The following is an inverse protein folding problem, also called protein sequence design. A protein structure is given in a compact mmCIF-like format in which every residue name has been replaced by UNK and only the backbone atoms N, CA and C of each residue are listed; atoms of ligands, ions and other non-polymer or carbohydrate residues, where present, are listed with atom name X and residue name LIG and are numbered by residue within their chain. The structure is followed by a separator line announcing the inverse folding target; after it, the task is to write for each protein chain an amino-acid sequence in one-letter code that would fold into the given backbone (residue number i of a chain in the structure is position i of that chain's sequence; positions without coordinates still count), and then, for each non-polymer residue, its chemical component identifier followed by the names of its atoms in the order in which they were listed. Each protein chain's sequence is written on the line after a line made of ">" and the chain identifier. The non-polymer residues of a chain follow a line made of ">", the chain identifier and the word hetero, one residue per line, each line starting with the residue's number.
data_IF_818333193882
#
_entry.id   IF_818333193882
#
_cell.length_a   1.000
_cell.length_b   1.000
_cell.length_c   1.000
_cell.angle_alpha   90.00
_cell.angle_beta   90.00
_cell.angle_gamma   90.00
#
_symmetry.space_group_name_H-M   'P 1'
#
loop_
_entity.id
_entity.type
_entity.pdbx_description
1 polymer ?
#
# COMPACT_ATOMS: atom_id res chain seq x y z
N UNK A 1 -1.16 9.58 14.69
CA UNK A 1 0.09 9.80 15.57
C UNK A 1 1.59 9.55 15.43
N UNK A 2 1.63 8.29 16.14
CA UNK A 2 2.97 7.62 16.52
C UNK A 2 3.56 7.26 15.03
N UNK A 3 3.03 6.71 14.39
CA UNK A 3 3.73 6.36 12.77
C UNK A 3 4.21 7.78 12.35
N UNK A 4 3.49 8.71 11.85
CA UNK A 4 3.70 10.25 10.92
C UNK A 4 4.65 10.66 12.04
N UNK A 5 4.97 10.30 13.44
CA UNK A 5 6.36 11.22 14.04
C UNK A 5 7.82 10.36 14.02
N UNK A 6 7.22 8.65 13.42
CA UNK A 6 8.36 8.04 13.05
C UNK A 6 8.40 7.88 11.82
N UNK A 7 7.14 8.75 10.83
CA UNK A 7 7.80 8.57 9.69
C UNK A 7 8.69 9.95 9.49
N UNK A 8 8.34 11.09 10.16
CA UNK A 8 9.40 12.13 10.30
C UNK A 8 10.90 11.67 10.66
N UNK A 9 11.43 11.16 11.48
CA UNK A 9 12.30 10.83 12.29
C UNK A 9 13.28 10.11 11.45
N UNK A 10 12.50 8.96 10.65
CA UNK A 10 13.28 8.03 10.06
C UNK A 10 13.40 7.68 8.40
N UNK A 11 12.01 8.50 7.62
CA UNK A 11 11.73 8.32 6.39
C UNK A 11 13.14 9.05 5.53
N UNK A 12 13.38 10.22 6.12
CA UNK A 12 14.42 11.21 5.52
C UNK A 12 15.85 10.03 5.54
N UNK A 13 15.87 9.17 5.72
CA UNK A 13 17.24 8.06 5.62
C UNK A 13 16.81 7.11 5.17
N UNK A 14 15.64 6.45 5.20
CA UNK A 14 15.08 5.24 4.04
C UNK A 14 14.39 5.55 2.99
N UNK A 15 13.97 6.99 2.95
CA UNK A 15 13.01 7.11 1.74
C UNK A 15 11.78 6.65 1.59
N UNK A 16 11.11 5.72 2.52
CA UNK A 16 10.16 4.77 2.13
C UNK A 16 8.45 5.34 1.53
N UNK A 17 8.53 6.53 1.98
CA UNK A 17 7.57 7.42 1.54
C UNK A 17 7.70 8.59 0.06
N UNK A 18 7.12 8.88 -0.34
CA UNK A 18 6.92 10.23 -0.91
C UNK A 18 6.34 11.30 -0.88
N UNK A 19 5.04 10.96 -0.62
CA UNK A 19 3.82 11.74 -0.17
C UNK A 19 3.58 11.30 1.28
N UNK A 20 3.53 12.06 2.52
CA UNK A 20 2.97 11.54 2.93
C UNK A 20 1.84 12.86 3.95
N UNK A 21 0.45 11.96 3.68
CA UNK A 21 -0.64 12.69 4.17
C UNK A 21 -1.28 13.16 5.85
N UNK A 22 -0.38 13.31 6.25
CA UNK A 22 -0.21 13.64 8.07
C UNK A 22 -1.73 14.20 8.28
N UNK A 23 -1.94 15.41 7.58
CA UNK A 23 -3.31 16.30 7.81
C UNK A 23 -4.54 15.31 7.71
N UNK A 24 -4.71 14.98 6.23
CA UNK A 24 -5.52 13.77 5.83
C UNK A 24 -5.67 12.82 6.90
N UNK A 25 -4.82 11.57 6.99
CA UNK A 25 -4.53 10.45 8.58
C UNK A 25 -4.92 10.98 9.74
N UNK A 26 -4.64 11.96 9.95
CA UNK A 26 -4.98 12.66 11.61
C UNK A 26 -6.46 13.01 11.57
N UNK A 27 -7.19 13.56 10.34
CA UNK A 27 -8.85 13.70 10.16
C UNK A 27 -9.25 12.33 9.60
N UNK A 28 -9.02 11.32 9.15
CA UNK A 28 -9.59 10.07 9.02
C UNK A 28 -9.40 9.30 10.75
N UNK A 29 -8.30 9.81 11.58
CA UNK A 29 -8.19 8.69 12.69
C UNK A 29 -9.29 9.15 13.73
N UNK A 30 -9.27 10.67 13.90
CA UNK A 30 -10.62 11.43 14.55
C UNK A 30 -11.68 11.10 14.23
N UNK A 31 -11.90 10.51 13.05
CA UNK A 31 -13.40 10.00 12.64
C UNK A 31 -13.68 8.65 12.75
N UNK A 32 -12.71 8.29 12.85
CA UNK A 32 -12.48 6.23 13.55
C UNK A 32 -12.88 6.19 14.66
N UNK A 33 -11.99 7.30 15.90
CA UNK A 33 -11.92 6.97 16.97
C UNK A 33 -13.59 7.64 17.33
N UNK A 34 -14.23 8.34 16.75
CA UNK A 34 -15.18 8.81 17.18
C UNK A 34 -16.62 7.82 16.86
N UNK A 35 -16.17 7.09 15.91
CA UNK A 35 -17.19 5.96 14.87
C UNK A 35 -16.46 4.91 16.57
N UNK A 36 -15.70 4.40 16.31
CA UNK A 36 -15.85 3.48 17.37
C UNK A 36 -16.24 3.61 18.71
N UNK A 37 -16.19 4.88 19.53
CA UNK A 37 -16.26 5.56 20.70
C UNK A 37 -17.99 5.17 20.58
N UNK A 38 -18.44 5.66 19.71
CA UNK A 38 -20.12 5.92 19.07
C UNK A 38 -20.27 4.30 18.95
N UNK A 39 -19.71 3.08 18.80
CA UNK A 39 -20.32 1.72 17.94
C UNK A 39 -20.52 1.17 17.31
N UNK A 40 -19.79 2.20 16.60
CA UNK A 40 -20.11 1.84 15.01
C UNK A 40 -18.51 1.42 14.32
N UNK A 41 -18.17 0.15 14.95
CA UNK A 41 -16.99 -0.78 14.35
C UNK A 41 -17.53 -1.29 13.03
N UNK A 42 -16.38 -1.01 12.07
CA UNK A 42 -16.21 -1.68 10.81
C UNK A 42 -15.67 -2.80 10.66
N UNK A 43 -15.04 -3.10 11.44
CA UNK A 43 -13.80 -4.39 11.61
C UNK A 43 -12.71 -4.21 11.86
N UNK A 44 -11.59 -5.32 11.82
CA UNK A 44 -10.63 -5.39 12.38
C UNK A 44 -9.06 -4.19 11.25
N UNK A 45 -9.54 -3.30 10.32
CA UNK A 45 -8.75 -2.69 9.67
C UNK A 45 -9.36 -1.20 10.13
N UNK A 46 -10.09 -0.93 10.92
CA UNK A 46 -11.09 -0.28 11.44
C UNK A 46 -10.19 0.68 12.33
N UNK A 47 -9.50 2.42 11.90
CA UNK A 47 -8.38 2.96 12.86
C UNK A 47 -7.03 2.50 12.26
N UNK A 48 -6.90 1.63 11.83
CA UNK A 48 -5.34 1.10 10.92
C UNK A 48 -4.99 1.52 9.87
N UNK A 49 -3.63 2.48 10.84
CA UNK A 49 -2.52 2.93 9.31
C UNK A 49 -2.31 2.07 8.35
N UNK A 50 -1.83 2.55 7.52
CA UNK A 50 -1.12 2.06 6.57
C UNK A 50 -0.69 2.74 5.01
N UNK A 51 0.09 2.33 4.50
CA UNK A 51 0.98 3.01 3.42
C UNK A 51 0.13 2.19 2.28
N UNK A 52 0.08 3.53 0.90
CA UNK A 52 -0.32 3.09 -0.40
C UNK A 52 1.24 3.15 -1.73
N UNK A 53 0.95 2.27 -1.89
CA UNK A 53 2.10 1.91 -3.08
C UNK A 53 1.34 3.47 -3.97
N UNK A 54 3.18 4.19 -5.02
CA UNK A 54 2.65 5.13 -5.47
C UNK A 54 2.00 5.25 -7.36
N UNK A 55 1.45 4.01 -7.41
CA UNK A 55 0.83 3.27 -8.44
C UNK A 55 -0.79 3.45 -8.17
N UNK A 56 -1.38 3.15 -6.86
CA UNK A 56 -2.30 3.33 -6.81
C UNK A 56 -3.02 4.09 -6.47
N UNK A 57 -4.15 4.83 -7.03
CA UNK A 57 -4.88 6.03 -7.09
C UNK A 57 -5.47 6.13 -5.93
N UNK A 58 -5.40 7.80 -5.73
CA UNK A 58 -5.98 7.94 -4.68
C UNK A 58 -6.78 9.51 -5.73
N UNK A 59 -7.90 9.59 -4.40
CA UNK A 59 -9.14 10.83 -4.64
C UNK A 59 -7.99 11.85 -3.74
N UNK A 60 -7.97 13.01 -4.62
CA UNK A 60 -7.28 14.01 -3.96
C UNK A 60 -5.79 14.36 -3.24
N UNK A 61 -5.03 13.07 -3.75
CA UNK A 61 -3.33 12.68 -3.57
C UNK A 61 -2.86 12.96 -4.21
N UNK A 62 -1.63 13.03 -4.56
CA UNK A 62 -0.38 12.92 -4.85
C UNK A 62 0.18 11.24 -5.82
N UNK A 63 -0.34 11.31 -6.62
CA UNK A 63 0.31 9.70 -7.21
C UNK A 63 0.93 10.39 -8.58
N UNK A 64 2.14 9.61 -8.74
CA UNK A 64 3.24 9.92 -9.35
C UNK A 64 3.56 8.83 -10.31
N UNK A 65 3.31 7.61 -9.70
CA UNK A 65 3.72 6.45 -10.44
C UNK A 65 5.55 6.36 -10.42
N UNK A 66 5.90 6.68 -9.57
CA UNK A 66 6.82 7.04 -9.38
C UNK A 66 8.23 7.85 -10.74
N UNK A 67 6.75 8.33 -11.47
CA UNK A 67 7.73 9.11 -12.98
C UNK A 67 7.49 10.84 -12.96
N UNK A 68 8.46 11.01 -13.44
CA UNK A 68 8.35 12.25 -13.54
C UNK A 68 6.95 12.91 -14.54
N UNK A 69 6.48 12.23 -15.11
CA UNK A 69 5.57 12.31 -16.29
C UNK A 69 4.02 12.57 -16.00
N UNK A 70 3.88 11.86 -14.45
CA UNK A 70 3.07 12.19 -13.70
C UNK A 70 3.17 13.05 -12.44
N UNK A 71 3.92 13.97 -12.05
CA UNK A 71 4.45 14.61 -10.91
C UNK A 71 3.32 15.64 -10.44
N UNK A 72 2.60 16.12 -11.21
CA UNK A 72 1.37 16.65 -10.73
C UNK A 72 0.32 15.91 -10.69
N UNK A 73 0.25 15.32 -11.11
CA UNK A 73 -1.05 13.86 -11.03
C UNK A 73 -1.95 13.90 -10.00
N UNK A 74 -3.32 14.85 -9.39
CA UNK A 74 -3.93 14.17 -8.36
C UNK A 74 -4.90 13.52 -8.74
N UNK A 75 -5.22 12.28 -8.45
CA UNK A 75 -6.79 11.71 -9.00
C UNK A 75 -7.72 12.03 -8.74
N UNK A 76 -8.86 12.42 -9.46
CA UNK A 76 -10.23 12.66 -8.56
C UNK A 76 -11.36 11.30 -8.14
N UNK A 77 -10.85 10.23 -8.54
CA UNK A 77 -11.31 8.85 -7.81
C UNK A 77 -10.49 8.03 -6.98
N UNK A 78 -10.69 6.84 -6.51
CA UNK A 78 -10.33 6.23 -5.42
C UNK A 78 -9.66 5.10 -6.50
N UNK A 79 -8.37 4.31 -6.13
CA UNK A 79 -8.70 2.75 -6.89
C UNK A 79 -9.52 2.33 -6.09
N UNK A 80 -10.16 0.88 -6.60
CA UNK A 80 -11.15 0.24 -5.99
C UNK A 80 -10.26 0.10 -4.68
N UNK A 81 -9.24 -0.64 -4.29
CA UNK A 81 -8.66 -0.98 -3.04
C UNK A 81 -8.52 -0.06 -2.15
N UNK A 82 -8.37 1.41 -2.54
CA UNK A 82 -8.34 2.24 -1.55
C UNK A 82 -10.20 2.96 -0.85
N UNK A 83 -10.76 2.39 -2.08
CA UNK A 83 -12.37 2.89 -1.82
C UNK A 83 -12.65 1.54 -0.49
N UNK A 84 -12.51 0.37 -0.79
CA UNK A 84 -12.35 -0.82 0.53
C UNK A 84 -11.88 -0.28 1.93
N UNK A 85 -10.61 -0.01 1.83
CA UNK A 85 -9.78 0.43 2.27
C UNK A 85 -10.19 1.50 3.63
N UNK A 86 -10.97 2.45 2.77
CA UNK A 86 -11.95 3.53 3.28
C UNK A 86 -13.09 3.13 4.27
N UNK A 87 -13.98 2.50 3.12
CA UNK A 87 -14.97 1.80 3.54
C UNK A 87 -14.87 0.93 4.90
N UNK A 88 -13.65 0.40 5.48
CA UNK A 88 -13.18 -0.45 6.58
C UNK A 88 -12.64 0.24 7.58
N UNK A 89 -12.49 1.48 7.34
CA UNK A 89 -12.64 2.99 8.13
C UNK A 89 -10.45 2.85 8.24
N UNK A 90 -9.75 2.52 7.22
CA UNK A 90 -8.49 2.58 7.72
C UNK A 90 -8.22 3.38 7.06
N UNK A 91 -6.68 3.91 8.17
CA UNK A 91 -5.82 5.46 7.76
C UNK A 91 -5.10 5.49 7.23
N UNK A 92 -4.84 5.92 5.53
CA UNK A 92 -3.79 6.52 4.59
C UNK A 92 -2.82 7.02 5.02
N UNK A 93 -1.43 6.98 5.97
CA UNK A 93 -0.54 7.45 5.81
C UNK A 93 0.10 8.29 4.82
N UNK A 94 -0.10 7.73 3.83
CA UNK A 94 0.54 8.52 2.40
C UNK A 94 1.17 7.44 1.35
N UNK A 95 1.80 8.01 -0.02
CA UNK A 95 2.17 7.20 -0.73
C UNK A 95 3.57 7.12 -0.22
N UNK A 96 3.58 5.77 -0.48
CA UNK A 96 5.22 4.69 -0.47
C UNK A 96 5.77 4.88 -1.97
N UNK A 97 7.14 5.05 -2.09
CA UNK A 97 7.93 4.88 -3.20
C UNK A 97 7.86 3.62 -4.10
N UNK A 98 8.00 3.67 -5.16
CA UNK A 98 7.64 2.44 -6.08
C UNK A 98 8.63 2.60 -7.04
N UNK A 99 9.52 1.95 -7.97
CA UNK A 99 10.04 1.89 -9.42
C UNK A 99 9.26 2.55 -9.34
N UNK A 100 9.58 3.40 -11.31
CA UNK A 100 8.72 3.44 -12.12
C UNK A 100 8.23 2.69 -12.68
N UNK A 101 6.49 3.44 -13.02
CA UNK A 101 5.83 2.22 -13.51
C UNK A 101 5.45 1.46 -13.39
N UNK A 102 6.35 0.82 -11.79
CA UNK A 102 6.37 -0.35 -11.22
C UNK A 102 7.13 -1.19 -12.21
N UNK A 103 7.92 -0.93 -12.93
CA UNK A 103 9.03 -1.53 -14.37
C UNK A 103 10.07 -1.68 -13.54
N UNK A 104 10.35 -2.23 -12.37
CA UNK A 104 11.91 -3.01 -11.77
C UNK A 104 11.90 -3.75 -10.49
N UNK A 105 12.36 -4.17 -10.39
CA UNK A 105 13.15 -5.04 -9.13
C UNK A 105 13.75 -4.48 -8.21
N UNK A 106 13.90 -3.00 -8.13
CA UNK A 106 15.25 -2.63 -7.30
C UNK A 106 15.28 -1.22 -6.34
N UNK A 107 13.80 -0.94 -6.50
CA UNK A 107 13.04 0.40 -5.92
C UNK A 107 14.17 1.64 -5.80
N UNK A 108 15.38 1.95 -7.11
CA UNK A 108 15.99 2.72 -7.27
C UNK A 108 15.34 3.66 -8.21
N UNK A 109 14.91 4.95 -7.51
CA UNK A 109 14.02 5.93 -8.76
C UNK A 109 14.80 7.04 -9.12
N UNK A 110 15.10 7.41 -10.23
CA UNK A 110 16.45 8.24 -10.76
C UNK A 110 15.24 9.64 -10.49
N UNK A 111 14.23 10.00 -10.73
CA UNK A 111 12.87 11.23 -9.92
C UNK A 111 13.49 11.76 -9.27
N UNK A 112 12.90 10.68 -8.03
CA UNK A 112 12.05 11.30 -6.60
C UNK A 112 13.30 10.46 -5.29
N UNK A 113 14.35 9.64 -5.96
CA UNK A 113 15.86 8.99 -4.99
C UNK A 113 15.11 7.45 -4.93
N UNK A 114 16.02 6.90 -3.91
CA UNK A 114 16.34 5.58 -3.87
C UNK A 114 15.65 5.09 -2.32
N UNK A 115 15.17 4.14 -2.53
CA UNK A 115 14.99 3.80 -1.01
C UNK A 115 16.09 2.58 -0.36
N UNK A 116 16.00 3.00 0.78
CA UNK A 116 16.95 2.36 1.54
C UNK A 116 16.78 1.11 2.43
N UNK A 117 17.41 0.24 1.81
CA UNK A 117 16.75 -1.19 3.19
C UNK A 117 16.71 -1.03 4.92
N UNK A 118 15.92 -1.20 5.47
CA UNK A 118 15.80 -0.58 7.02
C UNK A 118 17.35 -1.68 7.57
N UNK A 119 17.86 -2.80 6.95
CA UNK A 119 18.68 -3.58 7.92
C UNK A 119 20.23 -3.18 7.21
N UNK A 120 19.97 -2.96 6.04
CA UNK A 120 21.58 -2.10 5.51
C UNK A 120 21.22 -1.15 4.41
N UNK A 121 21.27 -0.43 4.96
CA UNK A 121 20.87 1.37 3.82
C UNK A 121 22.02 0.98 3.20
N UNK A 122 22.87 0.33 2.59
CA UNK A 122 23.61 0.26 1.75
C UNK A 122 23.05 -0.96 0.56
N UNK A 123 22.13 -1.57 0.72
CA UNK A 123 21.48 -2.51 0.39
C UNK A 123 19.90 -1.96 -0.28
N UNK A 124 19.76 -2.98 -1.59
CA UNK A 124 18.63 -2.43 -2.52
C UNK A 124 17.27 -3.02 -1.13
N UNK A 125 16.15 -2.47 -1.39
CA UNK A 125 14.90 -3.16 -0.87
C UNK A 125 14.32 -4.01 -1.93
N UNK A 126 14.67 -4.55 -3.20
CA UNK A 126 13.82 -5.05 -3.79
C UNK A 126 13.22 -4.28 -4.28
N UNK A 127 11.75 -4.78 -5.32
CA UNK A 127 11.08 -3.99 -6.00
C UNK A 127 9.83 -4.55 -6.76
N UNK A 128 8.68 -3.46 -7.34
CA UNK A 128 9.10 -2.09 -7.56
C UNK A 128 7.98 -2.14 -6.04
N UNK A 129 7.61 -2.80 -4.98
CA UNK A 129 6.61 -2.00 -4.02
C UNK A 129 8.02 -1.59 -2.82
N UNK A 130 8.78 -1.40 -2.90
CA UNK A 130 10.16 -1.39 -2.26
C UNK A 130 9.92 -0.07 -0.96
N UNK A 131 9.41 1.01 -1.09
CA UNK A 131 8.61 1.70 -0.24
C UNK A 131 7.90 1.20 1.04
N UNK A 132 7.20 0.43 0.30
CA UNK A 132 5.96 -0.42 0.91
C UNK A 132 6.20 -1.83 2.00
N UNK A 133 7.71 -2.37 1.11
CA UNK A 133 8.15 -3.48 2.20
C UNK A 133 9.09 -2.70 3.46
N UNK A 134 9.76 -1.19 2.69
CA UNK A 134 10.56 -1.05 4.09
C UNK A 134 10.02 0.00 4.89
N UNK A 135 9.07 0.18 4.50
CA UNK A 135 7.60 1.33 5.62
C UNK A 135 7.04 0.41 6.81
N UNK A 136 7.22 -0.79 6.14
CA UNK A 136 6.55 -1.75 7.08
C UNK A 136 7.75 -2.75 7.95
N UNK A 137 8.65 -2.87 7.44
CA UNK A 137 10.08 -3.17 8.15
C UNK A 137 10.52 -2.41 9.17
N UNK A 138 10.68 -1.19 8.94
CA UNK A 138 11.33 0.12 9.68
C UNK A 138 9.98 0.20 10.80
N UNK A 139 8.71 0.08 10.62
CA UNK A 139 7.54 0.31 11.81
C UNK A 139 6.87 1.39 11.28
N UNK A 140 7.49 2.05 9.96
CA UNK A 140 6.53 3.07 10.01
C UNK A 140 5.27 3.12 9.33
N UNK A 141 4.40 1.81 8.82
CA UNK A 141 3.66 1.37 9.21
C UNK A 141 3.27 0.49 9.39
N UNK A 142 1.76 0.10 10.22
CA UNK A 142 1.82 -1.69 10.46
C UNK A 142 1.79 -2.40 9.49
N UNK A 143 1.32 -2.01 8.21
CA UNK A 143 0.98 -2.49 6.84
C UNK A 143 0.86 -2.02 5.81
N UNK A 144 1.05 -2.38 4.64
CA UNK A 144 0.96 -1.48 3.26
C UNK A 144 0.50 -2.10 2.24
N UNK A 145 0.09 -1.24 0.94
CA UNK A 145 -0.28 -1.84 -0.24
C UNK A 145 0.30 -2.13 -1.22
N UNK A 146 1.00 -3.22 -1.58
CA UNK A 146 2.30 -3.53 -3.20
C UNK A 146 1.32 -3.62 -4.14
N UNK A 147 1.70 -4.33 -5.09
CA UNK A 147 1.69 -4.94 -6.15
C UNK A 147 2.39 -5.15 -6.72
N UNK A 148 2.39 -6.74 -7.70
CA UNK A 148 3.14 -7.80 -7.94
C UNK A 148 2.95 -8.10 -9.44
N UNK A 149 3.63 -7.31 -10.35
CA UNK A 149 3.68 -8.09 -11.53
C UNK A 149 4.64 -9.55 -12.08
N UNK A 150 5.95 -9.62 -11.32
CA UNK A 150 6.58 -10.33 -12.00
C UNK A 150 7.87 -10.66 -10.10
N UNK A 151 7.22 -10.01 -9.24
CA UNK A 151 7.76 -10.50 -7.74
C UNK A 151 7.45 -9.19 -6.62
N UNK A 152 6.65 -8.02 -7.25
CA UNK A 152 6.95 -6.68 -7.01
C UNK A 152 6.38 -6.80 -5.40
N UNK A 153 5.38 -7.75 -5.06
CA UNK A 153 5.00 -7.74 -3.67
C UNK A 153 6.17 -8.34 -2.66
N UNK A 154 6.14 -9.95 -3.25
CA UNK A 154 7.12 -10.97 -2.27
C UNK A 154 9.00 -10.33 -2.79
N UNK A 155 9.71 -9.73 -3.56
CA UNK A 155 10.92 -9.44 -3.46
C UNK A 155 11.06 -8.65 -2.28
N UNK A 156 10.45 -7.19 -2.39
CA UNK A 156 10.61 -6.58 -1.25
C UNK A 156 10.06 -7.03 0.09
N UNK A 157 9.23 -7.57 0.50
CA UNK A 157 8.99 -8.30 1.57
C UNK A 157 10.08 -9.29 1.98
N UNK A 158 10.24 -10.10 1.18
CA UNK A 158 11.64 -11.16 1.72
C UNK A 158 13.21 -10.29 1.37
N UNK A 159 13.66 -9.31 1.26
CA UNK A 159 14.38 -8.53 1.38
C UNK A 159 14.14 -7.30 2.40
N UNK A 160 13.29 -6.93 2.82
CA UNK A 160 13.45 -6.17 3.75
C UNK A 160 12.65 -6.82 5.12
N UNK A 161 12.83 -8.42 5.00
CA UNK A 161 12.08 -9.22 6.42
C UNK A 161 10.69 -9.22 6.76
N UNK A 162 9.84 -9.30 5.89
CA UNK A 162 8.30 -8.55 6.32
C UNK A 162 7.84 -10.12 5.45
N UNK A 163 6.53 -9.51 5.57
CA UNK A 163 5.60 -10.26 4.86
C UNK A 163 5.08 -9.71 3.41
N UNK A 164 5.04 -10.42 2.65
CA UNK A 164 4.18 -10.00 0.45
C UNK A 164 3.21 -10.63 0.59
N UNK A 165 1.86 -10.89 0.53
CA UNK A 165 0.94 -11.77 -0.14
C UNK A 165 0.59 -11.60 -1.03
N UNK A 166 0.85 -12.14 -2.36
CA UNK A 166 0.09 -11.87 -3.78
C UNK A 166 -1.01 -13.11 -3.75
N UNK A 167 -2.51 -12.62 -3.62
CA UNK A 167 -3.39 -13.78 -4.28
C UNK A 167 -3.74 -14.49 -5.23
N UNK A 168 -4.48 -15.42 -5.80
CA UNK A 168 -4.79 -15.43 -6.85
C UNK A 168 -4.98 -13.95 -8.19
N UNK A 169 -4.34 -14.59 -8.87
CA UNK A 169 -5.20 -13.66 -10.00
C UNK A 169 -6.70 -13.25 -9.60
N UNK A 170 -7.21 -12.19 -10.29
CA UNK A 170 -8.51 -11.68 -10.07
C UNK A 170 -8.68 -11.43 -8.52
N UNK A 171 -8.46 -11.75 -7.51
CA UNK A 171 -8.69 -11.87 -6.17
C UNK A 171 -9.17 -10.74 -5.37
N UNK A 172 -8.25 -9.88 -6.02
CA UNK A 172 -8.29 -8.42 -5.59
C UNK A 172 -8.15 -7.51 -6.99
N UNK A 173 -9.57 -6.67 -6.74
CA UNK A 173 -9.49 -5.15 -7.78
C UNK A 173 -8.29 -4.50 -8.35
N UNK A 174 -7.81 -4.82 -9.83
CA UNK A 174 -6.89 -3.86 -9.90
C UNK A 174 -6.88 -2.68 -10.43
N UNK A 175 -8.32 -1.86 -10.08
CA UNK A 175 -9.34 -1.11 -10.92
C UNK A 175 -8.52 0.29 -10.59
N UNK A 176 -7.70 1.21 -10.82
CA UNK A 176 -7.51 2.61 -10.60
C UNK A 176 -5.91 2.45 -10.06
N UNK A 177 -5.38 0.93 -10.59
CA UNK A 177 -3.83 1.17 -10.29
C UNK A 177 -3.36 1.19 -11.68
N UNK A 178 -2.51 1.92 -11.67
CA UNK A 178 -0.98 2.02 -12.94
C UNK A 178 -0.84 0.75 -13.25
N UNK A 179 -1.27 0.18 -14.51
CA UNK A 179 -0.90 -0.65 -15.18
C UNK A 179 0.65 -1.02 -15.53
N UNK A 180 1.01 -2.35 -15.10
CA UNK A 180 2.29 -2.44 -16.02
C UNK A 180 2.10 -4.20 -17.24
N UNK A 181 1.71 -4.61 -16.61
CA UNK A 181 0.70 -6.09 -17.73
C UNK A 181 -0.10 -6.55 -17.60
N UNK A 182 -1.38 -6.03 -17.27
CA UNK A 182 -2.92 -6.29 -17.19
C UNK A 182 -2.98 -7.96 -17.15
N UNK A 183 -2.55 -8.81 -17.52
CA UNK A 183 -2.45 -10.33 -17.26
C UNK A 183 -1.42 -11.25 -16.60
N UNK A 184 -1.19 -10.22 -15.73
CA UNK A 184 -0.32 -10.44 -14.38
C UNK A 184 0.04 -9.50 -13.26
N UNK A 185 -0.80 -8.02 -13.15
CA UNK A 185 -0.45 -7.32 -12.42
C UNK A 185 -1.91 -8.07 -11.48
N UNK A 186 -1.27 -7.72 -9.92
CA UNK A 186 -1.93 -8.30 -8.80
C UNK A 186 -1.49 -7.18 -8.28
N UNK A 187 -2.94 -6.76 -6.80
CA UNK A 187 -2.70 -5.77 -5.44
C UNK A 187 -2.70 -6.97 -4.69
N UNK A 188 -1.98 -6.34 -3.60
CA UNK A 188 -1.89 -7.33 -2.08
C UNK A 188 -1.73 -6.28 -0.92
N UNK A 189 -1.57 -7.31 0.35
CA UNK A 189 -0.60 -6.49 1.50
C UNK A 189 0.59 -7.00 1.68
N UNK A 190 0.95 -6.12 2.22
CA UNK A 190 2.54 -6.12 3.16
C UNK A 190 2.89 -5.94 4.27
N UNK A 191 3.05 -6.63 5.26
CA UNK A 191 2.92 -6.60 7.16
C UNK A 191 4.38 -7.51 6.96
N UNK A 192 4.12 -7.20 9.12
CA UNK A 192 4.83 -8.05 9.34
C UNK A 192 4.89 -9.59 9.87
N UNK A 193 3.63 -9.58 9.65
CA UNK A 193 3.27 -11.22 9.91
C UNK A 193 1.96 -11.35 9.52
N UNK A 194 1.79 -13.10 8.65
CA UNK A 194 0.95 -13.34 7.97
C UNK A 194 -0.59 -12.99 8.45
N UNK A 195 -0.66 -13.07 9.74
CA UNK A 195 -1.92 -12.81 10.33
C UNK A 195 -2.62 -11.35 10.07
N UNK A 196 -1.47 -10.41 10.06
CA UNK A 196 -1.94 -9.11 9.23
C UNK A 196 -2.33 -9.02 7.92
N UNK A 197 -1.51 -10.00 7.35
CA UNK A 197 -1.81 -9.94 5.80
C UNK A 197 -2.73 -10.71 5.89
N UNK A 198 -3.08 -11.85 6.05
CA UNK A 198 -4.72 -11.96 6.15
C UNK A 198 -5.89 -11.07 6.76
N UNK A 199 -5.48 -9.91 7.56
CA UNK A 199 -6.88 -9.33 8.41
C UNK A 199 -6.66 -7.84 6.85
N UNK A 200 -5.91 -7.91 6.19
CA UNK A 200 -5.75 -7.12 5.22
C UNK A 200 -6.05 -7.38 3.83
N UNK A 201 -6.10 -8.66 3.51
CA UNK A 201 -6.46 -9.44 2.30
C UNK A 201 -7.93 -9.33 2.33
N UNK A 202 -8.46 -9.37 3.56
CA UNK A 202 -9.92 -9.76 4.17
C UNK A 202 -10.56 -8.27 4.07
N UNK A 203 -9.75 -7.25 4.18
CA UNK A 203 -10.47 -5.94 3.32
C UNK A 203 -10.85 -5.66 2.27
N UNK A 204 -9.61 -6.33 1.66
CA UNK A 204 -9.76 -5.83 -0.12
C UNK A 204 -9.95 -6.90 -1.29
N UNK A 205 -10.03 -7.92 -0.47
CA UNK A 205 -10.51 -8.82 -1.26
C UNK A 205 -12.18 -9.26 -1.99
N UNK A 206 -12.54 -9.43 -3.07
CA UNK A 206 -13.53 -9.95 -3.41
C UNK A 206 -13.75 -9.11 -4.73
N UNK A 207 -15.22 -9.58 -5.35
CA UNK A 207 -15.27 -9.22 -7.05
C UNK A 207 -15.50 -7.65 -6.40
N UNK A 208 -15.12 -7.18 -8.07
CA UNK A 208 -15.32 -5.62 -8.44
C UNK A 208 -16.33 -5.82 -10.58
N UNK A 209 -17.29 -5.96 -10.31
CA UNK A 209 -17.86 -6.10 -11.68
C UNK A 209 -17.30 -4.93 -12.65
N UNK A 210 -16.22 -4.07 -12.54
CA UNK A 210 -15.79 -3.12 -13.19
C UNK A 210 -14.45 -3.14 -13.57
N UNK A 211 -14.02 -4.20 -12.82
CA UNK A 211 -12.87 -4.81 -13.09
C UNK A 211 -12.71 -6.07 -14.07
N UNK A 212 -12.63 -6.50 -15.24
CA UNK A 212 -12.62 -7.69 -16.69
C UNK A 212 -11.67 -8.28 -15.92
N UNK A 213 -10.61 -7.88 -14.95
CA UNK A 213 -9.72 -9.18 -14.41
C UNK A 213 -10.33 -9.55 -13.29
N UNK A 214 -11.32 -9.39 -12.21
CA UNK A 214 -11.79 -9.45 -11.03
C UNK A 214 -12.39 -10.83 -11.02
N UNK A 215 -12.59 -12.07 -10.40
CA UNK A 215 -13.14 -12.76 -10.21
C UNK A 215 -14.07 -13.00 -9.64
N UNK A 216 -15.50 -13.28 -9.66
CA UNK A 216 -16.50 -13.11 -9.04
C UNK A 216 -16.88 -14.42 -7.67
N UNK A 217 -16.10 -14.52 -6.75
CA UNK A 217 -15.74 -15.83 -5.91
C UNK A 217 -15.70 -15.15 -5.01
N UNK A 218 -16.28 -15.99 -3.92
CA UNK A 218 -16.89 -15.22 -2.26
C UNK A 218 -15.26 -14.83 -2.12
N UNK A 219 -15.44 -14.41 -1.07
CA UNK A 219 -13.97 -14.22 -0.14
C UNK A 219 -14.26 -14.84 1.33
N UNK A 220 -13.06 -15.85 1.31
CA UNK A 220 -13.40 -16.89 2.76
C UNK A 220 -12.90 -15.99 3.55
N UNK A 221 -13.10 -16.42 5.02
CA UNK A 221 -12.50 -15.60 6.23
C UNK A 221 -10.83 -15.69 5.95
N UNK A 222 -10.30 -14.70 5.87
CA UNK A 222 -8.59 -15.66 5.47
C UNK A 222 -8.33 -15.35 7.15
N UNK A 223 -8.78 -14.98 8.65
CA UNK A 223 -8.61 -14.98 9.73
C UNK A 223 -9.10 -15.95 10.73
N UNK A 224 -9.95 -16.88 9.80
CA UNK A 224 -10.30 -18.34 10.87
C UNK A 224 -9.41 -18.96 11.06
#
# INVERSE_FOLDING_TARGET
>A
EAHLRRIEAVNPRLFAYQTVTAELAMEAAKSAEAEIAGGRWRGPMHGIPYGAKDIVETAGVLTTHGSSFHRDNVPREDAEIIRRLKDAGAVMLGKTVTHEFAAAAVSINPHYGTVRNPWDTERIVGGSSGGSGAACAAGLAPCAIGTDTGGSIRNPASLCGGVGFKATHGRVSIRGICPNALSLDHAGPMTRTARDAGIMLQAVAGYDARDSKCQNIPVPDYTA
#
